data_IF_156958930194
#
_entry.id   IF_156958930194
#
_cell.length_a   1.000
_cell.length_b   1.000
_cell.length_c   1.000
_cell.angle_alpha   90.00
_cell.angle_beta   90.00
_cell.angle_gamma   90.00
#
_symmetry.space_group_name_H-M   'P 1'
#
loop_
_entity.id
_entity.type
_entity.pdbx_description
1 polymer ?
#
# COMPACT_ATOMS: atom_id res chain seq x y z
N UNK A 1 -7.73 8.05 3.05
CA UNK A 1 -8.27 6.41 2.60
C UNK A 1 -8.05 6.67 1.14
N UNK A 2 -7.54 5.45 0.50
CA UNK A 2 -7.08 5.39 -0.87
C UNK A 2 -7.97 3.71 -1.12
N UNK A 3 -7.81 3.68 -2.66
CA UNK A 3 -8.76 2.64 -3.67
C UNK A 3 -7.58 2.37 -4.56
N UNK A 4 -7.00 0.82 -4.47
CA UNK A 4 -6.69 0.25 -5.34
C UNK A 4 -7.46 -0.67 -6.02
N UNK A 5 -7.09 -0.33 -7.51
CA UNK A 5 -8.16 -1.29 -9.03
C UNK A 5 -7.23 -1.55 -9.31
N UNK A 6 -7.44 -3.20 -9.74
CA UNK A 6 -6.71 -3.36 -11.28
C UNK A 6 -7.36 -3.06 -12.42
N UNK A 7 -6.29 -2.64 -13.73
CA UNK A 7 -7.22 -2.48 -14.69
C UNK A 7 -6.55 -3.82 -15.86
N UNK A 8 -7.73 -4.11 -16.68
CA UNK A 8 -7.80 -5.22 -17.50
C UNK A 8 -6.81 -5.04 -17.98
N UNK A 9 -6.30 -6.90 -18.42
CA UNK A 9 -5.23 -7.08 -19.38
C UNK A 9 -3.40 -5.70 -19.49
N UNK A 10 -2.55 -6.37 -18.70
CA UNK A 10 -1.42 -5.79 -18.54
C UNK A 10 -1.18 -4.65 -18.32
N UNK A 11 -2.13 -3.36 -17.76
CA UNK A 11 -2.37 -2.29 -17.27
C UNK A 11 -1.70 -2.16 -15.76
N UNK A 12 -1.04 -1.21 -15.16
CA UNK A 12 -0.69 -1.25 -13.20
C UNK A 12 -2.11 -1.25 -13.14
N UNK A 13 -1.46 -1.46 -11.38
CA UNK A 13 -3.12 -1.35 -10.77
C UNK A 13 -3.24 0.85 -11.01
N UNK A 14 -4.35 0.89 -10.28
CA UNK A 14 -4.59 2.04 -10.54
C UNK A 14 -4.62 2.73 -8.70
N UNK A 15 -4.30 3.89 -8.48
CA UNK A 15 -4.77 4.12 -7.34
C UNK A 15 -5.21 5.48 -7.14
N UNK A 16 -6.51 5.92 -6.28
CA UNK A 16 -6.93 6.67 -6.07
C UNK A 16 -7.26 7.41 -4.41
N UNK A 17 -7.16 8.37 -4.40
CA UNK A 17 -7.35 9.29 -2.93
C UNK A 17 -8.79 9.47 -2.97
N UNK A 18 -9.69 8.89 -1.85
CA UNK A 18 -11.02 8.43 -1.38
C UNK A 18 -11.09 9.53 -0.34
N UNK A 19 -10.32 9.61 0.04
CA UNK A 19 -10.57 10.71 1.31
C UNK A 19 -9.21 10.96 1.75
N UNK A 20 -8.90 12.51 2.51
CA UNK A 20 -7.57 12.61 3.67
C UNK A 20 -8.28 13.11 5.28
N UNK A 21 -7.72 12.84 5.59
CA UNK A 21 -7.99 12.95 7.34
C UNK A 21 -6.51 13.70 7.95
N UNK A 22 -6.61 15.29 8.30
CA UNK A 22 -5.51 15.79 9.10
C UNK A 22 -5.71 15.80 10.08
N UNK A 23 -4.78 15.39 11.22
CA UNK A 23 -4.86 15.82 13.04
C UNK A 23 -3.36 16.36 13.30
N UNK A 24 -3.59 16.51 14.51
CA UNK A 24 -2.28 17.57 15.32
C UNK A 24 -1.96 16.48 16.26
N UNK A 25 -0.59 16.27 16.26
CA UNK A 25 0.11 14.93 17.08
C UNK A 25 1.19 14.71 16.77
N UNK A 26 1.60 13.86 17.61
CA UNK A 26 3.08 12.76 17.63
C UNK A 26 2.82 11.63 17.09
N UNK A 27 3.12 11.03 15.85
CA UNK A 27 3.06 9.35 15.51
C UNK A 27 3.96 9.06 16.66
N UNK A 28 3.74 8.14 16.52
CA UNK A 28 5.15 6.92 17.42
C UNK A 28 5.53 6.38 16.18
N UNK A 29 6.84 6.07 16.69
CA UNK A 29 7.53 5.69 15.09
C UNK A 29 7.11 4.11 15.22
N UNK A 30 6.03 4.11 13.85
CA UNK A 30 5.87 2.70 13.59
C UNK A 30 6.77 2.00 13.07
N UNK A 31 7.51 0.88 13.10
CA UNK A 31 8.19 -0.21 12.76
C UNK A 31 8.06 0.09 10.74
N UNK A 32 8.83 0.56 9.93
CA UNK A 32 8.86 0.54 8.57
C UNK A 32 8.59 -0.75 7.95
N UNK A 33 8.72 -1.86 8.69
CA UNK A 33 8.77 -3.67 8.21
C UNK A 33 7.37 -3.80 8.82
N UNK A 34 6.26 -3.47 8.60
CA UNK A 34 4.97 -3.88 8.19
C UNK A 34 4.98 -5.60 7.75
N UNK A 35 5.47 -6.24 7.78
CA UNK A 35 5.47 -7.51 7.44
C UNK A 35 5.71 -8.28 5.53
N UNK A 36 6.20 -7.20 4.99
CA UNK A 36 6.76 -7.04 3.65
C UNK A 36 7.93 -8.16 3.46
N UNK A 37 7.45 -9.62 4.35
CA UNK A 37 8.60 -10.81 3.17
C UNK A 37 8.04 -11.50 2.72
N UNK A 38 7.92 -11.51 1.40
CA UNK A 38 7.50 -12.47 0.44
C UNK A 38 6.03 -12.36 -0.13
N UNK A 39 6.21 -12.00 -1.20
CA UNK A 39 5.16 -11.79 -2.20
C UNK A 39 4.91 -10.14 -2.58
N UNK A 40 4.02 -9.60 -3.68
CA UNK A 40 3.23 -8.52 -3.87
C UNK A 40 3.30 -7.43 -2.91
N UNK A 41 3.77 -6.20 -2.70
CA UNK A 41 3.68 -5.18 -2.23
C UNK A 41 3.48 -3.79 -2.98
N UNK A 42 3.00 -2.84 -2.19
CA UNK A 42 3.02 -1.55 -2.42
C UNK A 42 4.29 -0.33 -1.49
N UNK A 43 4.81 0.12 -2.30
CA UNK A 43 5.68 1.11 -1.62
C UNK A 43 5.18 2.59 -1.12
N UNK A 44 5.38 3.18 -0.76
CA UNK A 44 4.96 5.07 -1.07
C UNK A 44 5.88 5.59 -0.27
N UNK A 45 6.38 6.26 -0.99
CA UNK A 45 7.20 6.77 -1.30
C UNK A 45 7.28 8.43 -0.68
N UNK A 46 7.01 9.23 0.53
CA UNK A 46 7.08 10.23 0.60
C UNK A 46 8.10 11.89 0.91
N UNK A 47 7.96 12.87 -0.14
CA UNK A 47 8.51 13.30 -0.63
C UNK A 47 7.68 15.19 0.10
N UNK A 48 9.13 15.95 0.18
CA UNK A 48 8.99 16.91 0.88
C UNK A 48 9.79 17.76 -0.22
N UNK A 49 9.42 18.65 -0.91
CA UNK A 49 10.39 20.29 -1.63
C UNK A 49 11.37 19.01 -2.36
N UNK A 50 10.95 18.22 -2.58
CA UNK A 50 11.40 16.94 -3.81
C UNK A 50 12.75 16.48 -2.82
N UNK A 51 12.58 16.46 -1.53
CA UNK A 51 13.34 15.16 -0.95
C UNK A 51 12.66 14.39 0.05
N UNK A 52 13.16 13.01 -0.33
CA UNK A 52 12.39 11.88 0.18
C UNK A 52 12.72 12.08 1.67
N UNK A 53 11.37 12.09 2.30
CA UNK A 53 11.48 12.30 4.19
C UNK A 53 11.11 11.08 4.43
N UNK A 54 10.60 10.34 3.95
CA UNK A 54 10.43 8.96 4.82
C UNK A 54 9.73 8.13 3.14
N UNK A 55 9.25 6.23 3.50
CA UNK A 55 8.95 5.42 3.01
C UNK A 55 8.48 4.52 3.46
N UNK A 56 7.37 3.77 3.36
CA UNK A 56 6.60 2.72 3.80
C UNK A 56 6.19 1.87 2.89
N UNK A 57 6.67 0.64 3.14
CA UNK A 57 5.95 -1.02 2.66
C UNK A 57 4.98 -1.38 3.30
N UNK A 58 4.23 -1.63 2.62
CA UNK A 58 2.90 -3.08 3.01
C UNK A 58 2.41 -4.23 1.75
N UNK A 59 2.18 -5.05 2.57
CA UNK A 59 1.34 -6.09 1.67
C UNK A 59 0.74 -5.42 0.27
N UNK A 60 0.41 -6.38 -0.74
CA UNK A 60 -0.44 -5.30 -1.50
C UNK A 60 -1.97 -5.80 -1.79
N UNK A 61 -3.10 -4.41 -1.48
CA UNK A 61 -3.97 -4.49 -1.03
C UNK A 61 -4.46 -5.62 -1.92
N UNK A 62 -4.76 -5.62 -3.09
CA UNK A 62 -5.07 -6.59 -3.86
C UNK A 62 -5.11 -8.06 -3.78
N UNK A 63 -3.99 -8.23 -2.85
CA UNK A 63 -3.54 -10.41 -2.95
C UNK A 63 -3.91 -10.31 -1.64
N UNK A 64 -4.69 -11.10 -1.27
CA UNK A 64 -5.03 -11.79 0.08
C UNK A 64 -4.77 -13.27 0.18
N UNK A 65 -4.43 -13.31 1.73
CA UNK A 65 -4.42 -14.63 2.23
C UNK A 65 -5.83 -14.68 3.27
N UNK A 66 -6.28 -15.82 2.46
CA UNK A 66 -8.06 -15.94 3.27
C UNK A 66 -7.30 -17.96 4.23
N UNK A 67 -7.75 -17.26 5.78
CA UNK A 67 -7.46 -18.55 6.54
C UNK A 67 -8.99 -19.19 6.28
N UNK A 68 -9.00 -20.30 6.59
CA UNK A 68 -10.60 -21.09 6.71
C UNK A 68 -10.33 -22.49 7.42
N UNK A 69 -11.28 -22.83 8.13
CA UNK A 69 -11.23 -24.11 9.29
C UNK A 69 -11.70 -25.57 7.90
N UNK A 70 -10.21 -26.19 7.75
CA UNK A 70 -10.33 -27.24 6.85
C UNK A 70 -11.27 -28.90 7.41
N UNK A 71 -11.83 -28.77 8.83
CA UNK A 71 -12.03 -29.58 9.84
C UNK A 71 -10.32 -30.18 10.72
N UNK A 72 -11.01 -30.87 11.18
CA UNK A 72 -10.20 -31.60 12.44
C UNK A 72 -9.16 -30.49 13.17
N UNK A 73 -9.62 -29.50 13.38
CA UNK A 73 -8.93 -28.63 14.14
C UNK A 73 -7.75 -27.76 12.67
N UNK A 74 -7.66 -27.87 12.00
CA UNK A 74 -6.63 -27.76 10.94
C UNK A 74 -7.59 -26.26 10.22
N UNK A 75 -6.49 -25.74 10.18
CA UNK A 75 -6.48 -24.20 9.37
C UNK A 75 -6.25 -24.41 7.69
N UNK A 76 -6.55 -24.06 6.53
CA UNK A 76 -6.30 -24.06 5.27
C UNK A 76 -6.11 -22.52 4.88
N UNK A 77 -5.03 -21.99 3.87
CA UNK A 77 -4.86 -20.92 3.63
C UNK A 77 -4.87 -20.81 2.12
N UNK A 78 -6.18 -20.30 1.52
CA UNK A 78 -6.23 -19.91 0.29
C UNK A 78 -5.93 -18.15 -0.03
N UNK A 79 -4.95 -18.03 -1.22
CA UNK A 79 -4.63 -16.86 -1.77
C UNK A 79 -5.42 -16.32 -2.78
N UNK A 80 -6.22 -15.17 -2.85
CA UNK A 80 -7.01 -14.70 -3.90
C UNK A 80 -6.75 -13.07 -4.34
N UNK A 81 -6.89 -12.94 -5.58
CA UNK A 81 -6.54 -11.58 -5.97
C UNK A 81 -7.90 -10.72 -6.54
N UNK A 82 -8.36 -9.26 -5.63
CA UNK A 82 -9.28 -8.72 -5.59
C UNK A 82 -9.08 -7.82 -7.08
N UNK A 83 -10.62 -7.31 -7.39
CA UNK A 83 -10.34 -6.48 -8.76
C UNK A 83 -10.34 -5.10 -8.21
N UNK A 84 -10.72 -5.20 -7.01
CA UNK A 84 -10.90 -3.34 -5.73
C UNK A 84 -10.63 -3.65 -4.30
N UNK A 85 -9.54 -2.73 -3.77
CA UNK A 85 -8.96 -2.98 -2.45
C UNK A 85 -9.22 -1.50 -1.56
N UNK A 86 -9.66 -1.23 -0.67
CA UNK A 86 -9.57 -0.18 -0.10
C UNK A 86 -8.12 0.05 1.04
N UNK A 87 -7.64 0.57 1.50
CA UNK A 87 -6.30 0.64 1.79
C UNK A 87 -6.06 2.18 2.74
N UNK A 88 -5.64 2.58 3.90
CA UNK A 88 -5.47 3.29 4.88
C UNK A 88 -3.93 3.74 4.93
N UNK A 89 -2.92 4.60 5.05
CA UNK A 89 -1.88 4.88 5.18
C UNK A 89 -1.58 6.04 6.31
N UNK A 90 -0.91 6.23 7.13
CA UNK A 90 -0.57 7.84 8.24
C UNK A 90 0.67 7.57 8.48
N UNK A 91 0.92 8.96 8.00
CA UNK A 91 2.28 9.73 7.82
C UNK A 91 2.61 11.03 8.22
N UNK A 92 3.72 11.21 8.59
CA UNK A 92 4.17 12.45 9.55
C UNK A 92 4.11 14.10 8.77
N UNK A 93 3.39 14.87 8.14
CA UNK A 93 3.43 15.69 7.36
C UNK A 93 4.06 17.00 8.44
N UNK A 94 5.49 16.85 7.94
CA UNK A 94 6.42 18.27 8.39
C UNK A 94 6.50 19.73 7.99
N UNK A 95 6.07 19.90 6.66
CA UNK A 95 5.74 21.07 5.81
C UNK A 95 4.37 20.91 4.79
N UNK A 96 4.08 21.95 4.14
CA UNK A 96 3.27 21.97 2.86
C UNK A 96 3.80 21.49 2.16
N UNK A 97 3.03 20.99 1.18
CA UNK A 97 3.69 20.67 -0.22
C UNK A 97 4.14 18.84 -0.25
N UNK A 98 3.28 17.89 0.38
CA UNK A 98 3.67 16.91 0.72
C UNK A 98 2.81 15.72 -0.74
N UNK A 99 4.26 15.22 -1.57
CA UNK A 99 3.97 14.60 -2.47
C UNK A 99 4.20 12.90 -1.91
N UNK A 100 3.25 12.39 -2.84
CA UNK A 100 3.35 11.18 -2.80
C UNK A 100 3.82 10.13 -4.05
N UNK A 101 4.76 9.13 -3.94
CA UNK A 101 4.78 8.56 -4.85
C UNK A 101 4.75 7.04 -4.69
N UNK A 102 3.56 6.23 -5.75
CA UNK A 102 3.37 4.77 -5.06
C UNK A 102 3.85 3.87 -6.10
N UNK A 103 4.34 3.08 -5.73
CA UNK A 103 4.66 1.75 -6.42
C UNK A 103 4.55 0.73 -6.32
N UNK A 104 4.08 -0.24 -7.52
CA UNK A 104 3.87 -1.63 -6.97
C UNK A 104 4.54 -2.25 -7.14
N UNK A 105 4.55 -3.33 -6.77
CA UNK A 105 5.86 -4.43 -7.06
C UNK A 105 4.96 -5.80 -7.10
N UNK A 106 4.87 -6.91 -8.38
CA UNK A 106 4.81 -7.87 -8.23
C UNK A 106 5.66 -8.53 -8.91
N UNK A 107 5.93 -10.01 -7.99
CA UNK A 107 6.88 -10.97 -8.10
C UNK A 107 6.44 -11.53 -9.39
N UNK A 108 7.29 -11.79 -10.64
CA UNK A 108 8.84 -11.68 -10.77
C UNK A 108 8.88 -10.59 -11.34
N UNK A 109 7.78 -9.60 -11.65
CA UNK A 109 8.29 -8.12 -12.19
C UNK A 109 8.72 -7.23 -11.40
N UNK A 110 9.68 -6.10 -12.27
CA UNK A 110 10.17 -5.12 -11.63
C UNK A 110 8.90 -3.58 -10.86
N UNK A 111 9.38 -3.19 -10.42
CA UNK A 111 8.85 -2.46 -9.38
C UNK A 111 8.46 -1.43 -10.81
N UNK A 112 6.87 -0.78 -10.53
CA UNK A 112 6.18 0.12 -11.63
C UNK A 112 5.74 1.43 -10.45
N UNK A 113 5.82 2.41 -11.06
CA UNK A 113 4.95 3.21 -10.56
C UNK A 113 3.51 3.44 -10.46
N UNK A 114 2.71 3.19 -9.77
CA UNK A 114 1.19 3.42 -10.28
C UNK A 114 0.27 4.55 -9.80
N UNK A 115 0.77 5.82 -8.49
CA UNK A 115 0.45 6.58 -8.65
C UNK A 115 1.27 7.67 -8.27
N UNK A 116 1.33 8.82 -8.31
CA UNK A 116 1.73 10.37 -8.05
C UNK A 116 0.73 11.06 -7.60
N UNK A 117 0.44 11.61 -6.22
CA UNK A 117 -0.20 12.22 -5.03
C UNK A 117 0.31 13.62 -5.00
N UNK A 118 -0.17 14.71 -5.05
CA UNK A 118 -0.14 15.67 -4.54
C UNK A 118 -1.16 16.27 -2.84
N UNK A 119 -0.50 16.53 -1.93
CA UNK A 119 -0.97 16.92 -1.00
C UNK A 119 -1.07 18.38 -0.69
#
# INVERSE_FOLDING_TARGET
>A
MLSVSRQNSGQPSNVRVISTTVSEGTLKKTRKDAGSNRGNYITLYFYQNAALTDSLTLAHPLYKSLEYPAGNNTFAVKDTVLSEAEFFVRFKVTAPGTEIKITETLQPSPPRQIAFIKL
#
